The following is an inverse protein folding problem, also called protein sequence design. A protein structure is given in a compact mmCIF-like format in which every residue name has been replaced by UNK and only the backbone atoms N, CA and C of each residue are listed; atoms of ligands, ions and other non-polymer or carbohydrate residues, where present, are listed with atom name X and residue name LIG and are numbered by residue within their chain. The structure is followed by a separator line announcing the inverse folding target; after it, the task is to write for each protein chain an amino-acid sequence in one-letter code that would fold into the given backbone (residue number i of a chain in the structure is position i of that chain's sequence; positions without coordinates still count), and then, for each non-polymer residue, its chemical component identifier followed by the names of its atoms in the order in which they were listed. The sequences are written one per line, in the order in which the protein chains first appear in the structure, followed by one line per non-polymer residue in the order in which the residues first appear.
data_IF_614888997478
#
_entry.id   IF_614888997478
#
_cell.length_a   1.000
_cell.length_b   1.000
_cell.length_c   1.000
_cell.angle_alpha   90.00
_cell.angle_beta   90.00
_cell.angle_gamma   90.00
#
_symmetry.space_group_name_H-M   'P 1'
#
loop_
_entity.id
_entity.type
_entity.pdbx_description
1 polymer ?
#
# COMPACT_ATOMS: atom_id res chain seq x y z
N UNK A 1 16.39 -29.64 -1.52
CA UNK A 1 16.15 -30.22 -0.57
C UNK A 1 15.19 -29.09 0.25
N UNK A 2 13.90 -28.65 0.61
CA UNK A 2 13.17 -28.25 1.05
C UNK A 2 13.13 -28.18 2.41
N UNK A 3 13.95 -27.33 3.05
CA UNK A 3 13.62 -27.14 4.43
C UNK A 3 12.46 -26.47 4.81
N UNK A 4 12.28 -27.19 6.22
CA UNK A 4 10.78 -27.03 6.72
C UNK A 4 10.10 -25.35 6.72
N UNK A 5 9.34 -25.05 6.66
CA UNK A 5 9.40 -23.43 6.96
C UNK A 5 9.32 -23.10 8.55
N UNK A 6 10.12 -22.39 8.37
CA UNK A 6 10.11 -21.46 9.82
C UNK A 6 8.63 -20.92 10.46
N UNK A 7 7.85 -21.13 11.34
CA UNK A 7 6.66 -20.64 11.72
C UNK A 7 7.02 -18.88 12.11
N UNK A 8 8.60 -18.72 12.17
CA UNK A 8 8.66 -17.30 12.21
C UNK A 8 8.40 -16.48 11.03
N UNK A 9 8.63 -17.49 9.87
CA UNK A 9 8.51 -16.81 8.18
C UNK A 9 6.80 -16.83 7.88
N UNK A 10 5.97 -15.66 7.71
CA UNK A 10 4.77 -15.74 7.55
C UNK A 10 4.54 -15.93 5.32
N UNK A 11 5.80 -16.85 5.28
CA UNK A 11 5.97 -17.21 3.71
C UNK A 11 5.49 -18.80 3.46
N UNK A 12 4.68 -18.82 2.81
CA UNK A 12 4.38 -20.68 2.64
C UNK A 12 3.79 -20.35 0.99
N UNK A 13 4.83 -21.83 0.62
CA UNK A 13 4.67 -22.08 -0.76
C UNK A 13 3.44 -23.18 -1.61
N UNK A 14 2.02 -23.07 -0.55
CA UNK A 14 0.98 -23.39 -0.54
C UNK A 14 0.34 -22.90 0.50
N UNK A 15 -1.16 -23.03 0.21
CA UNK A 15 -1.97 -22.39 1.21
C UNK A 15 -1.67 -23.62 2.95
N UNK A 16 -1.58 -22.94 3.90
CA UNK A 16 -1.45 -23.71 5.16
C UNK A 16 -2.77 -24.37 5.13
N UNK A 17 -2.56 -25.83 6.05
CA UNK A 17 -4.10 -26.62 6.37
C UNK A 17 -4.76 -26.30 6.61
N UNK A 18 -5.09 -25.32 7.50
CA UNK A 18 -6.45 -24.67 8.33
C UNK A 18 -6.25 -23.25 7.15
N UNK A 19 -6.31 -22.96 6.27
CA UNK A 19 -6.63 -22.12 4.96
C UNK A 19 -7.27 -22.42 3.80
N UNK A 20 -8.41 -21.76 3.46
CA UNK A 20 -9.05 -22.19 1.71
C UNK A 20 -8.04 -21.85 1.12
N UNK A 21 -8.95 -22.77 -0.06
CA UNK A 21 -7.92 -22.52 -1.26
C UNK A 21 -7.55 -21.39 -2.15
N UNK A 22 -8.53 -20.26 -1.73
CA UNK A 22 -7.76 -18.98 -1.96
C UNK A 22 -7.24 -18.14 -1.28
N UNK A 23 -6.29 -19.10 0.11
CA UNK A 23 -5.49 -18.88 0.80
C UNK A 23 -6.31 -17.66 2.29
N UNK A 24 -7.81 -17.56 1.94
CA UNK A 24 -8.41 -17.15 3.22
C UNK A 24 -8.27 -18.22 4.49
N UNK A 25 -8.40 -17.01 5.66
CA UNK A 25 -8.43 -17.86 7.00
C UNK A 25 -9.83 -17.38 7.91
N UNK A 26 -10.38 -17.98 8.90
CA UNK A 26 -10.83 -17.16 9.42
C UNK A 26 -9.94 -16.07 10.58
N UNK A 27 -10.51 -14.90 10.18
CA UNK A 27 -10.18 -14.16 11.45
C UNK A 27 -9.52 -14.40 12.93
N UNK A 28 -10.48 -15.12 13.30
CA UNK A 28 -10.99 -15.62 14.67
C UNK A 28 -10.38 -14.43 15.92
N UNK A 29 -11.41 -13.38 15.90
CA UNK A 29 -10.94 -11.88 16.24
C UNK A 29 -11.05 -12.14 17.70
N UNK A 30 -11.51 -13.00 18.24
CA UNK A 30 -11.48 -13.59 19.89
C UNK A 30 -10.35 -13.98 20.37
N UNK A 31 -9.49 -14.32 19.57
CA UNK A 31 -7.81 -14.83 19.32
C UNK A 31 -6.76 -13.97 20.06
N UNK A 32 -7.36 -12.76 19.55
CA UNK A 32 -6.28 -11.48 19.60
C UNK A 32 -6.47 -11.50 21.25
N UNK A 33 -5.41 -11.09 22.18
CA UNK A 33 -5.59 -11.09 23.47
C UNK A 33 -5.43 -9.24 23.99
N UNK A 34 -5.39 -8.82 25.37
CA UNK A 34 -5.58 -7.79 25.57
C UNK A 34 -4.43 -6.37 25.02
N UNK A 35 -3.10 -7.43 25.07
CA UNK A 35 -1.91 -6.44 24.81
C UNK A 35 -1.84 -6.36 22.69
N UNK A 36 -2.62 -7.25 22.11
CA UNK A 36 -2.70 -6.91 20.86
C UNK A 36 -3.77 -5.52 20.77
N UNK A 37 -4.64 -5.78 21.22
CA UNK A 37 -5.51 -4.84 21.48
C UNK A 37 -5.34 -3.60 21.53
N UNK A 38 -4.41 -3.52 22.59
CA UNK A 38 -3.43 -2.11 23.34
C UNK A 38 -2.75 -1.38 22.27
N UNK A 39 -1.66 -2.61 21.53
CA UNK A 39 -0.98 -2.05 20.99
C UNK A 39 -1.07 -1.17 19.10
N UNK A 40 -2.87 -1.94 19.27
CA UNK A 40 -3.68 -1.36 17.96
C UNK A 40 -3.88 0.51 18.94
N UNK A 41 -4.25 0.25 19.82
CA UNK A 41 -5.16 1.56 20.34
C UNK A 41 -3.79 2.82 20.21
N UNK A 42 -2.90 2.16 20.68
CA UNK A 42 -1.63 3.00 20.52
C UNK A 42 -0.87 3.32 19.17
N UNK A 43 -0.97 2.64 18.67
CA UNK A 43 -0.26 2.98 16.88
C UNK A 43 -1.58 3.56 16.33
N UNK A 44 -2.94 3.12 16.39
CA UNK A 44 -3.90 3.99 16.31
C UNK A 44 -3.82 6.03 16.97
N UNK A 45 -3.51 5.76 18.33
CA UNK A 45 -3.91 6.77 18.80
C UNK A 45 -2.68 7.76 18.07
N UNK A 46 -1.51 7.45 17.75
CA UNK A 46 -0.59 8.18 17.28
C UNK A 46 -0.62 8.41 16.17
N UNK A 47 -1.07 7.92 15.19
CA UNK A 47 -1.63 8.33 14.13
C UNK A 47 -2.66 9.53 13.74
N UNK A 48 -3.49 8.83 14.43
CA UNK A 48 -4.72 10.10 14.84
C UNK A 48 -4.82 11.47 15.20
N UNK A 49 -3.57 11.47 15.78
CA UNK A 49 -3.07 12.52 15.92
C UNK A 49 -1.74 13.21 15.42
N UNK A 50 -1.53 12.46 15.14
CA UNK A 50 -0.18 13.55 13.61
C UNK A 50 -0.92 13.59 12.42
N UNK A 51 -1.58 12.50 11.96
CA UNK A 51 -2.49 12.72 9.95
C UNK A 51 -3.69 13.97 9.55
N UNK A 52 -3.72 14.27 11.06
CA UNK A 52 -4.22 15.84 10.23
C UNK A 52 -3.37 16.94 9.78
N UNK A 53 -4.12 17.27 8.67
CA UNK A 53 -3.38 18.47 7.48
C UNK A 53 -2.23 17.02 7.02
N UNK A 54 -2.18 15.82 7.23
CA UNK A 54 -1.22 15.46 6.04
C UNK A 54 -1.78 14.27 5.60
N UNK A 55 -2.90 13.48 6.10
CA UNK A 55 -3.33 12.48 4.61
C UNK A 55 -4.87 13.27 4.03
N UNK A 56 -4.92 12.69 3.22
CA UNK A 56 -5.93 13.15 1.91
C UNK A 56 -7.10 13.03 2.75
N UNK A 57 -8.17 14.23 2.31
CA UNK A 57 -9.15 13.89 2.99
C UNK A 57 -10.55 12.81 2.86
N UNK A 58 -10.43 11.88 1.38
CA UNK A 58 -10.57 10.87 1.54
C UNK A 58 -10.50 9.68 2.59
N UNK A 59 -9.08 9.59 2.58
CA UNK A 59 -8.59 8.73 3.98
C UNK A 59 -9.38 9.19 5.34
N UNK A 60 -9.27 10.47 6.00
CA UNK A 60 -9.65 10.40 6.88
C UNK A 60 -11.51 10.61 7.26
N UNK A 61 -12.06 10.53 6.01
CA UNK A 61 -13.37 10.56 6.12
C UNK A 61 -13.43 9.10 5.69
N UNK A 62 -12.85 7.84 5.39
CA UNK A 62 -12.56 6.20 5.29
C UNK A 62 -12.61 6.27 6.94
N UNK A 63 -11.77 6.45 7.79
CA UNK A 63 -11.40 6.42 9.00
C UNK A 63 -12.95 6.55 9.78
N UNK A 64 -13.64 7.44 9.51
CA UNK A 64 -15.06 7.90 10.04
C UNK A 64 -15.87 7.13 9.87
N UNK A 65 -16.54 6.84 8.33
CA UNK A 65 -17.13 5.82 7.77
C UNK A 65 -17.23 4.20 8.70
N UNK A 66 -15.84 4.04 8.50
CA UNK A 66 -15.60 2.29 9.02
C UNK A 66 -15.64 2.49 10.66
N UNK A 67 -15.51 3.67 11.57
CA UNK A 67 -15.55 3.61 12.93
C UNK A 67 -14.21 2.71 13.12
N UNK A 68 -12.77 3.54 12.89
CA UNK A 68 -11.81 3.03 13.60
C UNK A 68 -11.55 3.82 14.57
N UNK A 69 -12.12 4.29 15.37
CA UNK A 69 -12.18 5.01 15.91
C UNK A 69 -12.10 3.75 17.37
N UNK A 70 -13.18 2.95 17.47
CA UNK A 70 -13.24 2.10 18.49
C UNK A 70 -12.19 1.19 18.49
N UNK A 71 -11.69 1.23 20.25
CA UNK A 71 -10.98 0.83 20.28
C UNK A 71 -10.57 -0.64 20.04
N UNK A 72 -9.26 -1.64 20.13
CA UNK A 72 -9.06 -2.74 19.93
C UNK A 72 -8.86 -2.92 18.29
N UNK A 73 -8.33 -3.99 17.88
CA UNK A 73 -8.23 -4.47 16.16
C UNK A 73 -10.06 -4.75 15.67
N UNK A 74 -9.95 -4.32 14.79
CA UNK A 74 -11.37 -4.20 14.24
C UNK A 74 -11.91 -5.68 14.31
N UNK A 75 -12.99 -6.19 14.23
CA UNK A 75 -13.12 -7.26 14.09
C UNK A 75 -13.68 -6.77 12.37
N UNK A 76 -13.61 -8.26 11.41
CA UNK A 76 -13.54 -8.01 9.95
C UNK A 76 -15.35 -8.25 9.59
N UNK A 77 -15.96 -9.27 10.56
CA UNK A 77 -17.00 -9.03 10.33
C UNK A 77 -18.05 -7.74 10.37
N UNK A 78 -17.63 -6.63 11.75
CA UNK A 78 -18.08 -5.69 11.72
C UNK A 78 -17.92 -4.71 10.70
N UNK A 79 -16.73 -4.63 10.13
CA UNK A 79 -16.05 -3.65 9.38
C UNK A 79 -16.55 -4.29 8.01
N UNK A 80 -16.50 -5.69 7.71
CA UNK A 80 -17.19 -5.69 6.06
C UNK A 80 -18.83 -5.24 5.64
N UNK A 81 -19.77 -5.35 7.02
CA UNK A 81 -20.84 -4.67 6.70
C UNK A 81 -20.63 -3.74 6.31
N UNK A 82 -20.05 -2.82 6.75
CA UNK A 82 -20.07 -1.01 6.82
C UNK A 82 -18.99 -0.91 5.31
N UNK A 83 -18.13 -1.42 4.81
CA UNK A 83 -17.55 -1.56 3.67
C UNK A 83 -17.95 -2.14 2.68
N UNK A 84 -18.40 -2.91 3.05
CA UNK A 84 -20.17 -4.08 1.88
C UNK A 84 -20.92 -2.74 1.13
N UNK A 85 -21.42 -2.35 2.23
CA UNK A 85 -22.52 -1.67 1.95
C UNK A 85 -22.05 -0.23 1.76
N UNK A 86 -21.00 0.19 1.65
CA UNK A 86 -20.13 1.63 0.82
C UNK A 86 -19.88 1.67 0.06
N UNK A 87 -19.12 0.31 -0.62
CA UNK A 87 -18.33 0.26 -1.71
C UNK A 87 -18.22 -1.16 -2.49
N UNK A 88 -18.50 -1.91 -1.97
CA UNK A 88 -18.97 -3.65 -2.25
C UNK A 88 -17.39 -3.93 -1.93
N UNK A 89 -16.67 -3.56 -1.12
CA UNK A 89 -15.95 -4.10 -0.93
C UNK A 89 -15.79 -5.27 0.69
N UNK A 90 -14.48 -5.91 0.66
CA UNK A 90 -14.70 -6.21 1.86
C UNK A 90 -13.23 -6.81 2.09
N UNK A 91 -12.15 -7.12 3.50
CA UNK A 91 -11.47 -7.75 4.21
C UNK A 91 -11.57 -8.41 4.42
N UNK A 92 -10.22 -9.86 3.94
CA UNK A 92 -10.02 -10.87 4.03
C UNK A 92 -9.08 -11.29 4.75
N UNK A 93 -9.21 -12.13 5.89
CA UNK A 93 -7.62 -12.78 6.80
C UNK A 93 -7.09 -13.65 6.24
N UNK A 94 -6.10 -13.40 5.88
CA UNK A 94 -4.84 -14.27 5.36
C UNK A 94 -3.80 -15.09 6.00
N UNK A 95 -2.87 -15.76 6.43
CA UNK A 95 -2.15 -16.71 7.13
C UNK A 95 -0.61 -15.30 6.96
N UNK A 96 -0.60 -14.90 6.14
CA UNK A 96 0.49 -13.96 5.71
C UNK A 96 0.66 -13.46 3.84
N UNK A 97 1.94 -13.44 3.71
CA UNK A 97 2.01 -13.00 2.24
C UNK A 97 1.16 -14.62 1.15
N UNK A 98 0.59 -14.03 0.38
CA UNK A 98 -0.52 -15.21 -0.57
C UNK A 98 0.90 -14.42 -2.05
N UNK A 99 0.48 -15.75 -2.92
CA UNK A 99 1.04 -15.30 -4.45
C UNK A 99 0.16 -14.47 -4.84
N UNK A 100 0.92 -13.80 -6.00
CA UNK A 100 0.32 -12.71 -6.55
C UNK A 100 -0.97 -13.03 -7.43
N UNK A 101 -0.95 -14.29 -8.19
CA UNK A 101 -2.16 -14.58 -9.01
C UNK A 101 -3.44 -14.78 -7.90
N UNK A 102 -3.20 -14.87 -6.79
CA UNK A 102 -4.09 -15.11 -5.47
C UNK A 102 -4.66 -13.32 -5.11
N UNK A 103 -3.47 -12.89 -4.71
CA UNK A 103 -3.65 -11.18 -4.37
C UNK A 103 -4.58 -10.84 -5.40
N UNK A 104 -4.02 -10.71 -6.90
CA UNK A 104 -4.60 -9.99 -7.97
C UNK A 104 -6.48 -10.32 -8.03
N UNK A 105 -6.23 -11.93 -7.65
CA UNK A 105 -8.22 -12.40 -7.83
C UNK A 105 -9.15 -11.75 -7.03
N UNK A 106 -8.36 -11.67 -5.39
CA UNK A 106 -8.71 -10.94 -4.36
C UNK A 106 -8.96 -9.74 -5.01
N UNK A 107 -8.17 -8.62 -5.44
CA UNK A 107 -8.51 -7.49 -5.52
C UNK A 107 -9.60 -7.01 -6.51
N UNK A 108 -9.40 -7.98 -7.75
CA UNK A 108 -10.34 -7.92 -8.84
C UNK A 108 -11.94 -7.81 -8.57
N UNK A 109 -11.98 -8.67 -6.94
CA UNK A 109 -13.03 -9.31 -7.11
C UNK A 109 -13.64 -8.41 -5.80
N UNK A 110 -12.92 -7.04 -5.48
CA UNK A 110 -13.03 -6.36 -4.61
C UNK A 110 -12.77 -7.13 -3.03
N UNK A 111 -12.19 -8.33 -2.75
CA UNK A 111 -11.96 -8.85 -1.77
C UNK A 111 -10.50 -7.93 -1.39
N UNK A 112 -10.05 -7.08 -0.19
CA UNK A 112 -8.84 -6.57 -0.07
C UNK A 112 -7.87 -8.17 1.44
N UNK A 113 -7.37 -8.48 0.83
CA UNK A 113 -6.16 -9.38 1.48
C UNK A 113 -5.67 -8.45 3.07
N UNK A 114 -5.54 -8.91 4.33
CA UNK A 114 -4.97 -8.29 5.03
C UNK A 114 -4.36 -9.64 6.69
N UNK A 115 -3.25 -9.63 6.59
CA UNK A 115 -2.43 -10.41 7.42
C UNK A 115 -2.80 -10.56 8.63
N UNK A 116 -3.09 -11.28 9.43
CA UNK A 116 -3.98 -11.64 10.50
C UNK A 116 -3.41 -11.63 12.21
N UNK A 117 -2.23 -10.95 11.88
CA UNK A 117 -1.62 -10.33 13.12
C UNK A 117 -1.36 -9.07 13.56
N UNK A 118 -0.70 -8.73 14.71
CA UNK A 118 -0.41 -7.55 14.88
C UNK A 118 1.32 -6.95 15.26
N UNK A 119 2.08 -6.32 15.01
CA UNK A 119 3.31 -6.41 15.83
C UNK A 119 3.50 -6.41 16.96
N UNK A 120 4.42 -6.36 17.73
CA UNK A 120 4.81 -6.76 19.30
C UNK A 120 4.97 -4.93 19.76
N UNK A 121 5.32 -4.63 20.81
CA UNK A 121 5.20 -3.51 21.51
C UNK A 121 6.72 -3.25 21.42
N UNK A 122 7.96 -3.65 20.84
CA UNK A 122 8.56 -3.26 20.66
C UNK A 122 9.50 -3.43 19.22
N UNK A 123 8.37 -3.05 18.65
CA UNK A 123 8.01 -2.64 17.47
C UNK A 123 7.50 -2.04 16.64
N UNK A 124 7.10 -1.23 17.44
CA UNK A 124 6.09 -0.01 17.25
C UNK A 124 6.30 0.94 16.22
N UNK A 125 7.90 1.46 16.10
CA UNK A 125 8.30 1.92 15.07
C UNK A 125 8.70 1.63 13.47
N UNK A 126 8.93 0.47 13.56
CA UNK A 126 9.13 -0.25 12.39
C UNK A 126 9.05 -1.73 12.29
N UNK A 127 8.21 -2.38 11.47
CA UNK A 127 8.38 -3.77 11.04
C UNK A 127 8.44 -4.07 9.60
N UNK A 128 9.90 -4.75 9.03
CA UNK A 128 9.29 -5.46 7.66
C UNK A 128 8.17 -6.14 7.32
N UNK A 129 7.67 -6.83 8.00
CA UNK A 129 6.29 -7.61 7.10
C UNK A 129 4.94 -6.39 7.41
N UNK A 130 3.91 -6.64 6.32
CA UNK A 130 2.83 -5.81 6.47
C UNK A 130 2.10 -7.11 7.84
N UNK A 131 1.87 -6.05 9.08
CA UNK A 131 0.72 -6.64 9.75
C UNK A 131 -0.77 -5.92 9.42
N UNK A 132 -1.56 -5.86 10.19
CA UNK A 132 -3.26 -5.61 10.25
C UNK A 132 -3.06 -4.44 10.76
N UNK A 133 -2.14 -3.76 11.57
CA UNK A 133 -2.00 -2.78 11.07
C UNK A 133 -2.19 -1.54 10.07
N UNK A 134 -0.93 -2.13 9.38
CA UNK A 134 -0.40 -1.64 8.14
C UNK A 134 -1.92 -1.44 6.88
N UNK A 135 -2.18 -2.92 6.42
CA UNK A 135 -3.19 -3.37 6.17
C UNK A 135 -4.59 -2.52 6.39
N UNK A 136 -4.61 -3.15 7.28
CA UNK A 136 -6.34 -2.76 7.57
C UNK A 136 -5.85 -1.07 8.09
N UNK A 137 -5.77 -0.61 9.20
CA UNK A 137 -5.16 0.83 8.75
C UNK A 137 -4.88 1.94 7.43
N UNK A 138 -3.85 1.24 7.47
CA UNK A 138 -3.14 1.94 6.02
C UNK A 138 -4.83 2.18 5.10
N UNK A 139 -4.85 0.75 4.12
CA UNK A 139 -5.31 0.11 2.69
C UNK A 139 -6.62 0.69 3.02
N UNK A 140 -7.45 0.46 3.99
CA UNK A 140 -8.63 -0.17 4.08
C UNK A 140 -9.67 1.11 4.26
N UNK A 141 -9.52 2.28 5.02
CA UNK A 141 -9.79 3.83 4.32
C UNK A 141 -10.26 4.33 3.13
N UNK A 142 -9.03 3.99 2.48
CA UNK A 142 -9.34 4.83 1.07
C UNK A 142 -9.99 3.88 0.26
N UNK A 143 -10.74 2.39 0.21
CA UNK A 143 -11.49 1.19 0.30
C UNK A 143 -12.94 2.02 0.24
N UNK A 144 -13.04 2.92 1.10
CA UNK A 144 -14.30 3.40 1.45
C UNK A 144 -14.95 4.57 0.64
N UNK A 145 -13.87 4.78 -0.38
CA UNK A 145 -14.04 5.75 -1.65
C UNK A 145 -14.49 5.14 -2.28
N UNK A 146 -15.72 5.64 -3.44
CA UNK A 146 -15.68 4.50 -4.79
C UNK A 146 -14.63 4.45 -5.77
N UNK A 147 -14.02 5.74 -5.90
CA UNK A 147 -13.05 5.92 -6.89
C UNK A 147 -11.47 5.16 -6.40
N UNK A 148 -11.15 5.47 -5.47
CA UNK A 148 -10.04 4.47 -4.81
C UNK A 148 -10.60 2.76 -4.93
N UNK A 149 -11.53 2.70 -4.43
CA UNK A 149 -12.16 1.18 -4.80
C UNK A 149 -12.17 0.31 -6.00
N UNK A 150 -12.87 1.30 -6.96
CA UNK A 150 -12.97 1.49 -8.17
C UNK A 150 -11.16 0.68 -9.02
N UNK A 151 -10.85 1.59 -8.68
CA UNK A 151 -8.69 1.54 -9.28
C UNK A 151 -8.49 0.55 -8.63
N UNK A 152 -8.77 0.28 -7.32
CA UNK A 152 -7.83 -1.23 -6.77
C UNK A 152 -8.63 -2.37 -7.80
N UNK A 153 -9.66 -2.29 -7.67
CA UNK A 153 -10.41 -3.44 -8.97
C UNK A 153 -9.52 -3.77 -9.67
N UNK A 154 -9.60 -2.49 -10.45
CA UNK A 154 -9.14 -2.49 -12.16
C UNK A 154 -7.80 -2.50 -11.95
N UNK A 155 -7.09 -2.39 -10.97
CA UNK A 155 -5.80 -2.94 -10.68
C UNK A 155 -5.25 -4.42 -10.43
N UNK A 156 -6.50 -5.08 -9.58
CA UNK A 156 -6.58 -6.36 -9.96
C UNK A 156 -7.09 -7.46 -11.11
N UNK A 157 -7.53 -6.61 -11.68
CA UNK A 157 -7.69 -7.19 -13.23
C UNK A 157 -6.65 -6.96 -14.27
N UNK A 158 -6.15 -5.95 -13.52
CA UNK A 158 -4.70 -5.72 -14.58
C UNK A 158 -3.22 -6.40 -14.32
N UNK A 159 -3.31 -7.18 -13.20
CA UNK A 159 -2.72 -8.27 -12.16
C UNK A 159 -2.96 -9.41 -13.31
N UNK A 160 -3.91 -9.75 -13.58
CA UNK A 160 -4.20 -10.88 -13.55
C UNK A 160 -3.26 -11.23 -15.55
N UNK A 161 -4.09 -10.18 -15.79
CA UNK A 161 -3.62 -9.81 -17.60
C UNK A 161 -2.15 -9.68 -17.40
N UNK A 162 -1.36 -9.04 -16.52
CA UNK A 162 0.16 -8.98 -16.17
C UNK A 162 1.35 -9.99 -16.35
N UNK A 163 0.31 -11.07 -15.68
CA UNK A 163 1.13 -12.31 -15.50
C UNK A 163 0.76 -12.98 -16.46
N UNK A 164 -0.13 -13.27 -17.36
CA UNK A 164 0.32 -13.67 -18.81
C UNK A 164 1.25 -13.32 -19.88
N UNK A 165 1.50 -11.84 -19.41
CA UNK A 165 2.66 -10.87 -19.78
C UNK A 165 4.19 -10.87 -19.96
N UNK A 166 4.45 -11.07 -18.18
CA UNK A 166 5.25 -11.37 -17.65
C UNK A 166 5.46 -10.06 -17.27
N UNK A 167 5.08 -8.83 -16.73
CA UNK A 167 4.86 -7.52 -16.89
C UNK A 167 4.75 -7.08 -15.25
N UNK A 168 4.63 -8.43 -14.20
CA UNK A 168 4.37 -7.88 -13.12
C UNK A 168 5.22 -6.88 -12.36
N UNK A 169 6.79 -7.08 -12.81
CA UNK A 169 7.53 -6.08 -12.34
C UNK A 169 6.81 -4.85 -12.55
N UNK A 170 6.73 -4.29 -13.65
CA UNK A 170 6.13 -2.88 -13.91
C UNK A 170 5.04 -2.13 -12.98
N UNK A 171 4.05 -3.72 -12.73
CA UNK A 171 2.60 -3.45 -12.14
C UNK A 171 3.32 -3.39 -10.62
N UNK A 172 3.97 -4.11 -9.81
CA UNK A 172 4.10 -3.77 -8.54
C UNK A 172 4.99 -2.50 -8.61
N UNK A 173 5.92 -1.70 -9.37
CA UNK A 173 6.20 -0.63 -9.45
C UNK A 173 5.00 0.97 -9.45
N UNK A 174 3.95 0.39 -10.10
CA UNK A 174 2.84 1.24 -10.06
C UNK A 174 2.16 1.56 -8.73
N UNK A 175 1.85 0.16 -8.26
CA UNK A 175 1.04 -0.30 -6.64
C UNK A 175 1.94 0.37 -5.95
N UNK A 176 3.41 0.78 -5.75
CA UNK A 176 4.40 0.92 -4.61
C UNK A 176 4.21 2.42 -4.97
N UNK A 177 3.81 2.95 -6.36
CA UNK A 177 4.47 4.20 -6.17
C UNK A 177 2.84 5.07 -6.09
N UNK A 178 1.62 4.44 -5.79
CA UNK A 178 0.42 4.38 -5.83
C UNK A 178 -0.23 4.59 -4.11
N UNK A 179 -0.22 3.27 -4.54
CA UNK A 179 -0.86 2.17 -3.01
C UNK A 179 -0.14 2.34 -2.15
N UNK A 180 1.15 2.21 -1.92
CA UNK A 180 1.82 2.17 -0.90
C UNK A 180 2.51 3.52 0.09
N UNK A 181 2.69 4.04 -1.57
CA UNK A 181 3.71 5.53 -1.11
C UNK A 181 3.52 6.33 -2.29
N UNK A 182 1.81 7.05 -2.71
CA UNK A 182 1.23 7.65 -3.02
C UNK A 182 1.37 8.90 -2.31
N UNK A 183 1.30 9.96 -3.16
CA UNK A 183 1.13 11.57 -2.72
C UNK A 183 -0.50 11.82 -3.33
N UNK A 184 -1.18 12.84 -2.86
CA UNK A 184 -2.07 13.60 -3.72
C UNK A 184 -1.91 15.48 -3.50
N UNK A 185 -2.32 15.55 -4.62
CA UNK A 185 -2.98 17.46 -4.83
C UNK A 185 -4.34 17.35 -3.99
N UNK A 186 -3.80 18.50 -3.01
CA UNK A 186 -5.41 18.50 -2.86
C UNK A 186 -5.40 20.18 -2.63
N UNK A 187 -6.57 21.47 -2.60
CA UNK A 187 -6.86 22.61 -2.62
C UNK A 187 -5.43 23.09 -1.47
N UNK A 188 -5.59 22.74 -0.29
CA UNK A 188 -4.56 23.14 0.88
C UNK A 188 -3.07 22.54 0.51
N UNK A 189 -2.95 21.87 -0.57
CA UNK A 189 -1.57 21.34 -0.88
C UNK A 189 -1.51 20.09 -0.81
N UNK A 190 -0.17 19.30 -0.74
CA UNK A 190 -0.16 17.94 -1.27
C UNK A 190 -0.24 17.45 0.49
N UNK A 191 -1.22 16.16 -0.09
CA UNK A 191 -1.20 15.19 1.03
C UNK A 191 -0.95 13.67 1.07
N UNK A 192 -1.46 12.64 1.65
CA UNK A 192 -1.24 11.11 1.77
C UNK A 192 -2.03 10.46 1.51
N UNK A 193 -2.00 9.52 0.91
CA UNK A 193 -2.85 8.21 0.51
C UNK A 193 -2.46 6.90 0.26
N UNK A 194 -0.89 7.46 0.33
CA UNK A 194 -0.21 5.62 0.10
C UNK A 194 -0.41 5.11 1.70
N UNK A 195 -0.45 3.83 1.94
CA UNK A 195 -0.85 2.88 3.06
C UNK A 195 0.43 2.93 3.97
N UNK A 196 1.82 2.36 2.96
CA UNK A 196 2.98 2.41 3.77
C UNK A 196 2.96 3.99 4.39
N UNK A 197 2.81 5.04 4.32
CA UNK A 197 3.17 6.61 4.39
C UNK A 197 2.22 6.60 5.91
N UNK A 198 0.76 6.65 5.32
CA UNK A 198 -0.44 6.80 6.16
C UNK A 198 -0.07 5.91 7.65
N UNK A 199 0.28 4.59 7.65
CA UNK A 199 1.00 3.66 8.71
C UNK A 199 1.87 3.63 9.27
N UNK A 200 3.01 4.77 8.82
CA UNK A 200 3.98 4.84 9.10
C UNK A 200 4.33 6.15 9.81
N UNK A 201 4.64 6.31 11.29
CA UNK A 201 4.86 8.11 11.94
C UNK A 201 5.81 8.56 11.03
N UNK A 202 7.21 7.92 11.07
CA UNK A 202 8.51 8.69 10.11
C UNK A 202 7.85 9.57 8.66
N UNK A 203 7.59 8.09 7.93
CA UNK A 203 7.40 7.81 6.67
C UNK A 203 6.48 9.70 6.36
N UNK A 204 5.30 9.54 6.97
CA UNK A 204 4.36 10.18 7.31
C UNK A 204 5.04 12.10 7.46
N UNK A 205 5.90 11.99 8.07
CA UNK A 205 6.26 13.50 8.44
C UNK A 205 7.47 13.58 7.20
N UNK A 206 8.68 12.77 6.69
CA UNK A 206 9.45 12.85 5.66
C UNK A 206 9.25 12.80 4.54
N UNK A 207 7.84 12.07 4.41
CA UNK A 207 7.29 12.90 2.84
C UNK A 207 6.45 14.17 2.36
N UNK A 208 6.67 14.65 3.54
CA UNK A 208 5.70 16.25 2.89
C UNK A 208 6.50 16.88 3.81
N UNK A 209 7.57 16.84 4.67
CA UNK A 209 8.12 17.87 5.26
C UNK A 209 9.96 18.11 5.03
N UNK A 210 10.38 16.93 5.08
CA UNK A 210 12.03 16.77 4.54
C UNK A 210 12.35 17.26 3.11
N UNK A 211 13.39 17.74 2.87
CA UNK A 211 13.67 18.29 1.72
C UNK A 211 14.50 17.25 0.84
N UNK A 212 14.79 16.38 1.22
CA UNK A 212 15.56 15.23 0.61
C UNK A 212 14.92 14.63 -0.20
N UNK A 213 13.89 14.35 -0.27
CA UNK A 213 12.93 13.04 -1.20
C UNK A 213 12.97 14.23 -2.87
N UNK A 214 12.51 13.38 -3.41
CA UNK A 214 12.12 14.63 -4.69
C UNK A 214 10.15 13.99 -4.67
N UNK A 215 9.43 15.09 -5.67
CA UNK A 215 8.01 15.37 -5.67
C UNK A 215 7.38 15.06 -6.42
N UNK A 216 7.35 14.34 -7.34
CA UNK A 216 7.22 14.47 -9.36
C UNK A 216 5.72 13.92 -9.25
N UNK A 217 5.42 14.90 -10.38
CA UNK A 217 3.69 14.39 -10.67
C UNK A 217 3.29 13.28 -11.15
N UNK A 218 2.39 12.63 -11.31
CA UNK A 218 2.04 11.29 -11.57
C UNK A 218 1.96 11.46 -12.90
N UNK A 219 2.94 10.19 -13.47
CA UNK A 219 3.33 9.89 -15.10
C UNK A 219 3.46 8.30 -15.38
N UNK A 220 2.06 7.58 -15.49
CA UNK A 220 2.16 6.20 -15.67
C UNK A 220 3.84 5.43 -16.55
N UNK A 221 4.05 5.99 -17.69
CA UNK A 221 4.98 4.90 -18.17
C UNK A 221 6.95 5.42 -17.45
N UNK A 222 6.50 6.40 -16.66
CA UNK A 222 7.40 7.02 -15.63
C UNK A 222 7.66 6.04 -14.39
N UNK A 223 6.19 6.19 -14.01
CA UNK A 223 6.35 4.84 -12.52
C UNK A 223 6.61 3.60 -12.89
N UNK A 224 6.29 3.22 -14.34
CA UNK A 224 6.12 1.45 -15.04
C UNK A 224 8.06 1.28 -15.14
N UNK A 225 8.49 2.47 -14.76
CA UNK A 225 10.03 2.16 -15.22
C UNK A 225 11.11 2.32 -14.23
N UNK A 226 10.08 3.40 -12.62
CA UNK A 226 11.01 3.33 -12.14
C UNK A 226 11.52 2.50 -10.95
N UNK A 227 12.59 2.47 -10.48
CA UNK A 227 12.96 1.19 -9.66
C UNK A 227 12.75 1.74 -8.01
N UNK A 228 12.32 1.04 -6.99
CA UNK A 228 12.06 1.78 -5.82
C UNK A 228 12.59 1.04 -4.89
N UNK A 229 12.97 1.45 -3.29
CA UNK A 229 13.51 0.35 -2.16
C UNK A 229 12.31 -0.11 -1.36
N UNK A 230 12.68 -1.26 -0.59
CA UNK A 230 11.85 -1.53 0.43
C UNK A 230 12.34 -1.35 1.75
N UNK A 231 13.36 -0.99 1.83
CA UNK A 231 14.03 -1.05 3.56
C UNK A 231 14.57 0.11 4.16
N UNK A 232 13.75 1.15 3.83
CA UNK A 232 13.77 2.50 3.92
C UNK A 232 12.90 3.99 3.63
N UNK A 233 13.15 5.10 4.09
CA UNK A 233 12.43 6.36 3.20
C UNK A 233 12.42 6.09 2.00
N UNK A 234 11.28 6.42 1.38
CA UNK A 234 11.48 6.66 -0.20
C UNK A 234 12.31 8.22 -1.00
N UNK A 235 12.81 7.85 -1.30
CA UNK A 235 13.54 8.78 -2.63
C UNK A 235 12.57 9.79 -3.14
N UNK A 236 11.80 8.93 -4.24
CA UNK A 236 10.58 9.88 -4.87
C UNK A 236 9.93 9.87 -4.33
N UNK A 237 8.68 10.43 -4.06
CA UNK A 237 7.37 9.97 -3.97
C UNK A 237 6.62 10.27 -5.25
N UNK A 238 5.35 9.75 -6.00
CA UNK A 238 4.26 10.50 -7.19
C UNK A 238 3.31 10.73 -6.51
N UNK A 239 2.85 12.33 -7.12
CA UNK A 239 1.80 13.15 -6.57
C UNK A 239 0.54 12.70 -7.92
N UNK A 240 -0.60 12.24 -7.71
CA UNK A 240 -1.55 12.34 -7.93
C UNK A 240 -2.54 13.24 -8.26
N UNK A 241 -3.17 14.29 -9.30
CA UNK A 241 -4.08 15.29 -9.34
C UNK A 241 -4.82 15.07 -8.50
N UNK A 242 -5.73 13.97 -9.04
CA UNK A 242 -7.17 13.64 -8.02
C UNK A 242 -7.14 11.96 -8.00
N UNK A 243 -8.11 11.41 -7.52
CA UNK A 243 -8.43 10.00 -7.59
C UNK A 243 -8.84 10.11 -8.65
N UNK A 244 -9.84 10.91 -9.42
CA UNK A 244 -10.47 10.66 -10.30
C UNK A 244 -9.71 10.45 -11.82
N UNK A 245 -8.54 10.81 -11.62
CA UNK A 245 -7.53 11.19 -12.43
C UNK A 245 -6.23 9.57 -12.22
N UNK A 246 -6.15 9.15 -11.59
CA UNK A 246 -5.56 7.96 -11.08
C UNK A 246 -6.43 6.75 -11.60
N UNK A 247 -7.90 6.75 -11.21
CA UNK A 247 -8.58 5.75 -11.94
C UNK A 247 -9.00 5.98 -13.43
N UNK A 248 -8.86 7.05 -13.64
CA UNK A 248 -8.90 7.43 -15.58
C UNK A 248 -7.98 7.08 -16.35
N UNK A 249 -7.10 7.07 -15.85
CA UNK A 249 -5.44 7.15 -16.20
C UNK A 249 -5.70 5.28 -15.87
N UNK A 250 -5.81 4.21 -15.45
CA UNK A 250 -5.76 2.84 -15.26
C UNK A 250 -7.12 2.86 -15.85
N UNK A 251 -7.50 2.77 -16.07
CA UNK A 251 -9.24 2.01 -16.74
C UNK A 251 -9.17 2.65 -18.03
N UNK A 252 -8.61 3.99 -18.53
CA UNK A 252 -9.03 4.02 -19.94
C UNK A 252 -7.55 3.51 -20.52
N UNK A 253 -6.95 3.20 -19.75
CA UNK A 253 -5.52 2.95 -20.71
C UNK A 253 -5.09 1.33 -20.91
N UNK A 254 -5.19 1.30 -22.32
CA UNK A 254 -4.88 -0.20 -22.72
C UNK A 254 -3.34 -0.35 -22.40
N UNK A 255 -2.68 -1.27 -21.05
CA UNK A 255 -1.73 -1.13 -20.66
C UNK A 255 -0.29 -1.96 -21.65
N UNK A 256 -1.00 -3.12 -22.48
CA UNK A 256 -0.29 -3.82 -23.37
C UNK A 256 0.62 -3.18 -23.94
N UNK A 257 0.27 -2.03 -25.40
CA UNK A 257 1.08 -0.89 -26.11
C UNK A 257 1.88 -0.33 -24.76
N UNK A 258 1.42 -0.14 -23.72
CA UNK A 258 2.45 1.02 -22.62
C UNK A 258 3.89 -0.32 -22.86
N UNK A 259 3.28 -1.25 -22.31
CA UNK A 259 4.19 -2.25 -21.74
C UNK A 259 5.49 -2.70 -23.69
N UNK A 260 4.70 -2.52 -23.90
CA UNK A 260 5.45 -3.06 -25.63
C UNK A 260 6.55 -2.02 -25.77
N UNK A 261 6.10 -0.50 -25.83
CA UNK A 261 6.66 1.07 -25.42
C UNK A 261 7.91 0.83 -24.78
N UNK A 262 7.64 0.11 -23.30
CA UNK A 262 8.67 0.90 -22.44
C UNK A 262 9.78 -1.01 -22.16
N UNK A 263 9.63 -1.92 -22.90
CA UNK A 263 9.73 -3.20 -23.08
C UNK A 263 11.46 -3.06 -23.26
N UNK A 264 12.15 -2.31 -24.29
CA UNK A 264 13.68 -1.93 -24.41
C UNK A 264 14.29 -1.03 -23.95
N UNK A 265 13.45 -0.17 -22.99
CA UNK A 265 13.90 1.05 -22.10
C UNK A 265 14.11 0.70 -21.13
N UNK A 266 15.48 1.04 -20.23
CA UNK A 266 16.55 0.75 -19.44
C UNK A 266 15.28 1.59 -18.16
N UNK A 267 15.75 0.91 -17.26
CA UNK A 267 15.00 1.14 -15.72
C UNK A 267 15.68 2.39 -15.53
N UNK A 268 14.50 3.02 -14.81
CA UNK A 268 15.08 4.77 -14.15
C UNK A 268 15.20 4.14 -12.76
N UNK A 269 16.43 5.09 -12.37
CA UNK A 269 17.39 4.87 -11.15
C UNK A 269 16.21 5.45 -10.32
N UNK A 270 16.07 4.91 -8.46
CA UNK A 270 15.41 5.49 -7.72
C UNK A 270 15.09 6.94 -7.61
N UNK A 271 16.79 7.61 -7.73
CA UNK A 271 16.27 8.99 -6.99
C UNK A 271 16.67 9.59 -8.40
N UNK A 272 16.37 9.24 -9.93
CA UNK A 272 17.04 10.30 -11.13
C UNK A 272 15.49 10.92 -11.18
N UNK A 273 15.82 12.44 -11.96
CA UNK A 273 14.65 12.87 -12.52
C UNK A 273 15.35 12.93 -14.03
N UNK A 274 14.43 12.90 -15.18
CA UNK A 274 14.16 12.29 -16.01
C UNK A 274 13.80 13.82 -17.12
N UNK A 275 13.94 13.92 -18.04
CA UNK A 275 13.15 14.51 -19.07
C UNK A 275 11.93 14.34 -19.23
N UNK A 276 10.83 15.22 -18.88
CA UNK A 276 9.33 15.06 -18.78
C UNK A 276 8.75 15.13 -17.65
N UNK A 277 9.48 14.97 -16.36
CA UNK A 277 9.27 14.89 -15.25
C UNK A 277 8.82 16.33 -14.80
N UNK A 278 7.41 16.79 -14.19
CA UNK A 278 7.05 17.80 -13.49
C UNK A 278 7.70 17.46 -12.55
N UNK A 279 8.04 18.38 -11.99
CA UNK A 279 9.10 18.24 -10.48
C UNK A 279 8.48 19.06 -9.79
N UNK A 280 7.62 18.88 -8.78
CA UNK A 280 6.82 19.46 -7.40
C UNK A 280 8.48 20.14 -6.74
N UNK A 281 9.23 18.94 -6.38
CA UNK A 281 9.83 19.34 -5.26
C UNK A 281 11.56 18.37 -6.17
N UNK A 282 11.99 19.02 -6.08
CA UNK A 282 14.07 18.50 -6.38
C UNK A 282 14.51 18.18 -5.03
N UNK A 283 14.70 16.79 -4.65
CA UNK A 283 14.80 16.95 -3.44
C UNK A 283 16.42 16.84 -3.38
N UNK A 284 17.30 17.08 -1.89
CA UNK A 284 18.28 17.49 -1.60
C UNK A 284 19.56 15.55 -1.80
N UNK A 285 18.30 14.75 -1.28
CA UNK A 285 18.58 13.28 -1.85
C UNK A 285 19.57 13.03 -0.15
N UNK A 286 19.78 13.83 0.85
CA UNK A 286 20.58 14.10 1.88
C UNK A 286 20.18 13.05 2.38
N UNK A 287 19.31 12.31 3.07
CA UNK A 287 19.10 11.40 3.99
C UNK A 287 19.75 10.11 3.33
N UNK A 288 19.32 9.67 1.90
CA UNK A 288 19.47 8.81 1.71
C UNK A 288 21.27 8.71 1.54
N UNK A 289 21.48 9.45 1.19
CA UNK A 289 23.60 9.70 0.84
C UNK A 289 24.07 9.74 2.12
N UNK A 290 23.14 10.13 3.30
CA UNK A 290 23.84 9.92 5.00
C UNK A 290 24.23 8.39 5.22
N UNK A 291 23.10 7.70 4.75
CA UNK A 291 22.93 5.76 4.65
C UNK A 291 24.35 5.23 4.40
N UNK A 292 24.66 4.24 4.89
CA UNK A 292 25.83 3.41 4.76
C UNK A 292 25.62 2.06 4.44
N UNK A 293 24.30 1.74 4.43
CA UNK A 293 23.74 0.18 3.93
C UNK A 293 23.22 0.04 2.38
N UNK A 294 23.72 -0.53 1.93
CA UNK A 294 23.69 -1.12 0.90
C UNK A 294 21.60 -1.00 0.31
N UNK A 295 21.09 -0.91 -0.59
CA UNK A 295 19.62 -0.61 -0.37
C UNK A 295 19.03 -1.89 -1.32
N UNK A 296 17.92 -2.61 -0.79
CA UNK A 296 17.30 -3.73 -1.47
C UNK A 296 16.17 -2.91 -2.53
N UNK A 297 17.20 -3.25 -3.63
CA UNK A 297 16.41 -2.54 -4.82
C UNK A 297 15.55 -3.65 -5.54
N UNK A 298 14.35 -3.00 -5.89
CA UNK A 298 13.27 -3.73 -6.99
C UNK A 298 12.80 -2.90 -8.34
#
# INVERSE_FOLDING_TARGET
MLATPDPATHVYDKPPAHANPDWTIDQDWRSYNAEQHETWDILYARQKDMLPDRAAQAFLNGIDILKLSKPGIPDFAELNRILMDTTGWQVVAVPGLVPDDVFFDHLANRRFVSGNFIRRRDQLDYLQEPDIFHDVFGHVPMLADQRFGDYMAAYGRGGLRALEYGTLKQLARLYWYTVEFGLIQEPDGLRIYGAGIVSSYGESIFALEDPSPNRIMFDLERILRTEYRIDDYQQNYFVIPSLDELLRVTVETDFKPVYDKIADLPDIRIAEIVDGDVVLTKGTQAYARSQSGEATVV
#
